data_IF_030651326616
#
_entry.id   IF_030651326616
#
_cell.length_a   1.000
_cell.length_b   1.000
_cell.length_c   1.000
_cell.angle_alpha   90.00
_cell.angle_beta   90.00
_cell.angle_gamma   90.00
#
_symmetry.space_group_name_H-M   'P 1'
#
loop_
_entity.id
_entity.type
_entity.pdbx_description
1 polymer ?
#
# COMPACT_ATOMS: atom_id res chain seq x y z
N UNK A 1 -7.94 -6.89 -2.59
CA UNK A 1 -8.61 -5.56 -1.81
C UNK A 1 -8.77 -4.70 -3.22
N UNK A 2 -10.13 -4.68 -3.09
CA UNK A 2 -10.53 -3.63 -4.17
C UNK A 2 -11.05 -2.79 -3.78
N UNK A 3 -10.27 -2.03 -2.76
CA UNK A 3 -11.07 -0.38 -2.45
C UNK A 3 -9.77 0.29 -2.71
N UNK A 4 -10.30 1.31 -3.83
CA UNK A 4 -9.63 2.41 -4.20
C UNK A 4 -9.87 4.02 -3.15
N UNK A 5 -8.87 4.22 -2.54
CA UNK A 5 -8.57 5.64 -1.13
C UNK A 5 -8.21 6.22 -1.87
N UNK A 6 -9.06 7.45 -2.01
CA UNK A 6 -8.60 8.69 -2.37
C UNK A 6 -8.52 9.93 -1.36
N UNK A 7 -7.39 10.35 -1.28
CA UNK A 7 -7.01 12.26 -0.36
C UNK A 7 -6.77 13.39 -1.21
N UNK A 8 -6.97 14.70 -1.31
CA UNK A 8 -7.34 15.40 -2.03
C UNK A 8 -6.52 16.62 -0.78
N UNK A 9 -5.58 17.44 -1.31
CA UNK A 9 -4.97 18.68 -0.30
C UNK A 9 -5.36 19.80 -1.04
N UNK A 10 -5.61 20.73 -0.33
CA UNK A 10 -6.17 22.20 -0.85
C UNK A 10 -5.50 22.99 -0.20
N UNK A 11 -5.41 24.16 -1.01
CA UNK A 11 -4.83 25.36 -0.42
C UNK A 11 -6.01 26.13 0.37
N UNK A 12 -5.72 27.13 1.02
CA UNK A 12 -6.75 27.85 1.51
C UNK A 12 -7.58 29.01 1.04
N UNK A 13 -7.46 28.71 -0.19
CA UNK A 13 -8.25 29.46 -1.22
C UNK A 13 -8.55 28.78 -1.80
N UNK A 14 -8.87 27.09 -1.70
CA UNK A 14 -9.38 26.28 -2.44
C UNK A 14 -8.79 25.41 -3.78
N UNK A 15 -8.13 26.36 -3.83
CA UNK A 15 -7.00 25.41 -5.06
C UNK A 15 -6.35 24.22 -4.96
N UNK A 16 -6.70 23.41 -5.74
CA UNK A 16 -6.39 21.84 -5.35
C UNK A 16 -4.59 21.66 -5.33
N UNK A 17 -4.15 20.74 -4.84
CA UNK A 17 -2.46 21.54 -4.51
C UNK A 17 -2.22 19.70 -4.71
N UNK A 18 -2.78 18.67 -4.12
CA UNK A 18 -2.57 17.21 -4.99
C UNK A 18 -3.76 16.54 -4.45
N UNK A 19 -3.63 15.91 -5.73
CA UNK A 19 -4.62 14.46 -5.25
C UNK A 19 -3.30 12.90 -5.06
N UNK A 20 -3.97 12.01 -3.94
CA UNK A 20 -3.77 10.96 -3.62
C UNK A 20 -4.49 9.75 -3.64
N UNK A 21 -3.97 8.64 -4.44
CA UNK A 21 -4.47 7.12 -4.64
C UNK A 21 -3.90 6.37 -3.77
N UNK A 22 -4.48 5.60 -2.95
CA UNK A 22 -4.34 4.36 -2.22
C UNK A 22 -4.82 3.30 -2.64
N UNK A 23 -4.18 2.46 -3.50
CA UNK A 23 -4.56 1.22 -4.03
C UNK A 23 -3.26 -0.48 -3.45
N UNK A 24 -3.72 -1.05 -3.00
CA UNK A 24 -3.17 -2.58 -3.14
C UNK A 24 -2.81 -3.33 -4.20
N UNK A 25 -2.22 -3.15 -5.32
CA UNK A 25 -1.53 -4.00 -6.54
C UNK A 25 -0.38 -3.92 -6.82
N UNK A 26 0.84 -4.77 -6.68
CA UNK A 26 1.78 -4.48 -7.61
C UNK A 26 1.57 -3.86 -8.66
N UNK A 27 3.02 -2.89 -9.39
CA UNK A 27 3.59 -2.71 -10.12
C UNK A 27 4.10 -3.56 -11.14
N UNK A 28 3.55 -4.58 -11.53
CA UNK A 28 4.12 -5.70 -12.47
C UNK A 28 3.29 -5.69 -13.37
N UNK A 29 2.67 -4.80 -14.46
CA UNK A 29 1.99 -5.42 -15.61
C UNK A 29 3.18 -5.49 -17.00
N UNK A 30 4.25 -4.91 -16.73
CA UNK A 30 5.18 -4.86 -17.34
C UNK A 30 5.90 -6.33 -16.59
N UNK A 31 7.23 -7.11 -17.70
CA UNK A 31 7.49 -8.14 -17.11
C UNK A 31 8.97 -8.23 -17.82
N UNK A 32 9.43 -9.12 -18.26
CA UNK A 32 10.32 -9.89 -18.86
C UNK A 32 10.78 -9.29 -20.13
N UNK A 33 9.29 -9.28 -21.03
CA UNK A 33 9.40 -8.83 -22.31
C UNK A 33 9.77 -7.29 -22.61
N UNK A 34 9.32 -6.69 -21.65
CA UNK A 34 9.73 -4.90 -21.80
C UNK A 34 11.20 -4.84 -20.94
N UNK A 35 11.75 -3.70 -22.16
CA UNK A 35 12.84 -3.48 -22.32
C UNK A 35 12.97 -2.31 -21.97
N UNK A 36 11.99 -1.33 -21.56
CA UNK A 36 12.24 0.25 -21.42
C UNK A 36 11.95 0.59 -19.87
N UNK A 37 12.65 1.85 -19.13
CA UNK A 37 12.40 2.11 -18.17
C UNK A 37 10.88 3.15 -18.02
N UNK A 38 10.42 2.07 -17.60
CA UNK A 38 8.43 2.32 -17.36
C UNK A 38 8.20 2.94 -15.91
N UNK A 39 7.43 3.72 -15.39
CA UNK A 39 6.38 3.78 -14.49
C UNK A 39 5.45 2.74 -14.31
N UNK A 40 5.27 1.41 -15.04
CA UNK A 40 4.20 0.85 -14.94
C UNK A 40 2.71 1.68 -14.89
N UNK A 41 1.62 0.85 -14.54
CA UNK A 41 0.46 1.27 -14.82
C UNK A 41 0.56 2.58 -13.45
N UNK A 42 0.93 2.46 -12.67
CA UNK A 42 0.65 3.76 -11.53
C UNK A 42 1.50 5.31 -12.63
N UNK A 43 2.32 4.97 -13.39
CA UNK A 43 1.97 6.12 -14.61
C UNK A 43 1.00 6.65 -15.36
N UNK A 44 0.32 6.05 -16.21
CA UNK A 44 -0.83 6.50 -16.78
C UNK A 44 -1.88 6.74 -15.67
N UNK A 45 -1.96 6.35 -14.75
CA UNK A 45 -3.27 6.65 -13.77
C UNK A 45 -2.49 8.06 -13.37
N UNK A 46 -1.21 8.40 -13.07
CA UNK A 46 -1.33 9.47 -12.06
C UNK A 46 -1.22 10.78 -13.89
N UNK A 47 -1.02 10.49 -15.09
CA UNK A 47 -0.92 11.40 -16.22
C UNK A 47 -2.83 11.38 -16.60
N UNK A 48 -3.16 10.68 -16.59
CA UNK A 48 -5.31 10.68 -16.66
C UNK A 48 -5.54 11.88 -15.94
N UNK A 49 -5.68 11.12 -14.02
CA UNK A 49 -5.85 12.23 -13.04
C UNK A 49 -5.29 13.79 -13.02
N UNK A 50 -3.79 13.67 -13.56
CA UNK A 50 -3.54 15.16 -13.88
C UNK A 50 -4.18 15.91 -15.07
N UNK A 51 -4.19 15.56 -15.70
CA UNK A 51 -4.93 15.85 -17.11
C UNK A 51 -6.17 16.41 -16.70
N UNK A 52 -7.16 15.55 -15.84
CA UNK A 52 -8.37 15.81 -15.39
C UNK A 52 -8.82 17.26 -14.60
N UNK A 53 -7.93 16.86 -13.69
CA UNK A 53 -7.55 17.87 -12.21
C UNK A 53 -6.73 18.81 -12.33
N UNK A 54 -6.12 19.02 -13.11
CA UNK A 54 -5.14 20.26 -13.53
C UNK A 54 -3.98 20.17 -12.25
N UNK A 55 -3.99 19.65 -11.12
CA UNK A 55 -3.12 18.75 -10.01
C UNK A 55 -2.57 18.17 -10.27
N UNK A 56 -1.02 17.88 -9.57
CA UNK A 56 -0.41 16.66 -9.32
C UNK A 56 -0.94 15.55 -8.44
N UNK A 57 -0.48 14.12 -9.48
CA UNK A 57 -1.14 13.11 -8.46
C UNK A 57 -0.43 11.93 -7.89
N UNK A 58 -0.34 11.47 -6.60
CA UNK A 58 0.34 10.39 -5.73
C UNK A 58 0.00 9.40 -6.19
N UNK A 59 0.55 8.37 -6.59
CA UNK A 59 0.35 6.84 -5.85
C UNK A 59 1.19 6.14 -4.94
N UNK A 60 0.14 5.41 -3.65
CA UNK A 60 0.78 5.06 -2.47
C UNK A 60 0.32 3.60 -2.53
N UNK A 61 1.36 3.10 -2.48
CA UNK A 61 1.17 1.59 -3.05
C UNK A 61 0.82 0.74 -1.44
N UNK A 62 -0.65 0.24 -1.80
CA UNK A 62 -1.30 -0.47 -0.69
C UNK A 62 -0.71 -1.86 -0.06
N UNK A 63 -1.42 -2.91 0.76
CA UNK A 63 -0.41 -3.98 0.97
C UNK A 63 -0.80 -5.36 -0.01
N UNK A 64 0.01 -5.37 -1.08
CA UNK A 64 -0.46 -6.06 -2.26
C UNK A 64 0.48 -7.17 -1.87
N UNK A 65 1.26 -7.81 -1.28
CA UNK A 65 2.14 -8.98 -1.59
C UNK A 65 2.26 -10.36 -2.27
N UNK A 66 0.76 -10.36 -2.58
CA UNK A 66 -0.15 -11.05 -3.24
C UNK A 66 -0.77 -10.55 -4.87
N UNK A 67 -0.89 -9.72 -4.56
CA UNK A 67 -1.27 -8.60 -5.71
C UNK A 67 -1.19 -8.07 -6.88
N UNK A 68 -1.33 -8.78 -7.71
CA UNK A 68 -0.96 -8.25 -9.17
C UNK A 68 -2.05 -7.47 -9.81
N UNK A 69 -2.06 -6.41 -10.98
CA UNK A 69 -2.80 -6.41 -12.29
C UNK A 69 -3.48 -7.78 -12.80
N UNK A 70 -4.51 -7.58 -12.86
CA UNK A 70 -5.22 -9.49 -13.96
C UNK A 70 -4.55 -9.42 -15.33
N UNK A 71 -4.28 -8.35 -16.07
CA UNK A 71 -3.59 -8.32 -16.93
C UNK A 71 -1.80 -7.83 -16.76
N UNK A 72 -0.98 -8.76 -16.68
CA UNK A 72 0.27 -8.22 -15.89
C UNK A 72 1.12 -9.68 -16.61
N UNK A 73 2.28 -9.04 -16.33
CA UNK A 73 3.45 -9.89 -16.79
C UNK A 73 4.06 -9.75 -18.19
N UNK A 74 3.42 -8.81 -19.14
CA UNK A 74 3.47 -8.70 -20.57
C UNK A 74 4.75 -7.58 -20.80
N UNK A 75 5.01 -7.63 -22.19
CA UNK A 75 5.87 -6.71 -23.00
C UNK A 75 5.17 -5.41 -23.26
N UNK A 76 4.06 -5.17 -23.85
CA UNK A 76 3.18 -4.32 -24.01
C UNK A 76 2.90 -3.45 -23.35
N UNK A 77 3.33 -1.63 -23.30
CA UNK A 77 3.03 -0.59 -22.90
C UNK A 77 1.82 -0.05 -22.47
N UNK A 78 0.94 -0.57 -23.85
CA UNK A 78 -0.37 -0.19 -24.21
C UNK A 78 -1.32 -0.79 -22.85
N UNK A 79 -0.68 -2.33 -22.18
CA UNK A 79 -1.62 -3.12 -21.14
C UNK A 79 -1.56 -2.18 -19.60
N UNK A 80 -0.30 -1.66 -19.62
CA UNK A 80 -0.08 -0.97 -18.34
C UNK A 80 -0.90 0.25 -18.35
N UNK A 81 -0.90 1.17 -19.49
CA UNK A 81 -1.40 2.48 -19.61
C UNK A 81 -2.78 2.45 -19.43
N UNK A 82 -3.78 1.08 -20.28
CA UNK A 82 -5.03 0.54 -20.09
C UNK A 82 -5.05 0.57 -18.67
N UNK A 83 -4.44 -0.41 -17.49
CA UNK A 83 -4.54 -0.73 -16.35
C UNK A 83 -4.78 0.88 -15.46
N UNK A 84 -3.84 1.37 -16.23
CA UNK A 84 -3.30 2.93 -15.34
C UNK A 84 -4.63 3.39 -15.35
N UNK A 85 -5.60 3.87 -16.64
CA UNK A 85 -6.70 4.42 -16.67
C UNK A 85 -7.75 3.66 -16.18
N UNK A 86 -8.13 2.41 -16.41
CA UNK A 86 -9.12 2.19 -15.71
C UNK A 86 -9.02 2.29 -14.38
N UNK A 87 -7.69 2.38 -13.57
CA UNK A 87 -7.79 2.66 -11.92
C UNK A 87 -8.37 4.24 -11.57
N UNK A 88 -7.07 5.11 -12.80
CA UNK A 88 -7.79 6.07 -13.11
C UNK A 88 -9.51 6.76 -12.94
N UNK A 89 -10.22 6.24 -14.06
CA UNK A 89 -11.43 6.32 -13.97
C UNK A 89 -12.48 6.30 -12.37
N UNK A 90 -12.15 4.72 -11.72
CA UNK A 90 -12.33 4.28 -10.78
C UNK A 90 -12.00 5.82 -9.36
N UNK A 91 -10.38 5.86 -9.41
CA UNK A 91 -10.08 7.34 -8.80
C UNK A 91 -10.88 8.51 -9.21
N UNK A 92 -11.45 8.86 -10.50
CA UNK A 92 -12.39 10.35 -10.55
C UNK A 92 -13.43 9.89 -10.52
N UNK A 93 -14.50 8.88 -10.25
CA UNK A 93 -15.68 8.45 -9.91
C UNK A 93 -15.69 8.78 -8.32
N UNK A 94 -14.81 8.57 -7.76
CA UNK A 94 -14.69 8.76 -6.19
C UNK A 94 -14.00 10.44 -6.35
N UNK A 95 -13.54 11.13 -6.62
CA UNK A 95 -13.18 12.61 -6.61
C UNK A 95 -14.43 13.38 -7.44
N UNK A 96 -15.20 13.11 -8.00
CA UNK A 96 -16.33 13.95 -8.24
C UNK A 96 -17.25 13.64 -7.43
N UNK A 97 -16.93 12.37 -6.84
CA UNK A 97 -18.04 12.50 -5.14
C UNK A 97 -17.99 13.09 -4.14
N UNK A 98 -16.70 13.46 -3.66
CA UNK A 98 -15.99 14.39 -2.84
C UNK A 98 -16.61 15.36 -2.84
N UNK A 99 -17.23 15.87 -1.33
CA UNK A 99 -17.68 17.40 -1.35
C UNK A 99 -16.84 18.35 -1.22
N UNK A 100 -16.57 19.33 -1.30
CA UNK A 100 -15.57 20.90 -0.72
C UNK A 100 -15.46 20.19 0.56
N UNK A 101 -13.42 20.83 0.81
CA UNK A 101 -13.12 20.76 2.11
C UNK A 101 -14.01 21.18 3.48
N UNK A 102 -13.99 21.05 4.36
CA UNK A 102 -14.99 20.89 5.79
C UNK A 102 -16.68 21.09 5.00
N UNK A 103 -17.06 20.62 4.39
CA UNK A 103 -18.28 20.73 3.72
C UNK A 103 -19.09 19.67 3.74
N UNK A 104 -20.27 18.79 4.24
CA UNK A 104 -20.76 17.32 4.08
C UNK A 104 -22.22 17.85 2.82
N UNK A 105 -22.49 16.76 2.19
CA UNK A 105 -23.91 16.88 1.76
C UNK A 105 -24.96 15.77 3.00
N UNK A 106 -25.81 16.81 2.76
CA UNK A 106 -27.14 16.29 4.02
C UNK A 106 -28.10 16.83 3.73
N UNK A 107 -28.91 16.13 4.35
CA UNK A 107 -30.98 16.46 4.11
C UNK A 107 -31.16 17.88 5.49
N UNK A 108 -32.13 18.53 4.26
CA UNK A 108 -31.84 19.81 4.57
C UNK A 108 -33.55 19.97 5.22
N UNK A 109 -34.47 18.95 4.93
CA UNK A 109 -36.38 19.00 5.33
C UNK A 109 -36.78 19.01 3.60
N UNK A 110 -38.33 18.73 3.77
CA UNK A 110 -38.90 18.66 2.75
C UNK A 110 -39.52 19.89 1.81
N UNK A 111 -39.26 19.91 0.54
CA UNK A 111 -39.92 21.23 0.03
C UNK A 111 -41.07 20.99 -0.36
N UNK A 112 -42.46 21.95 0.24
CA UNK A 112 -43.55 21.73 -0.86
C UNK A 112 -43.65 22.06 -2.32
N UNK A 113 -43.82 21.07 -3.19
CA UNK A 113 -44.01 21.73 -4.54
C UNK A 113 -45.52 20.86 -5.09
N UNK A 114 -45.25 20.87 -6.76
CA UNK A 114 -46.31 19.84 -6.99
C UNK A 114 -46.21 18.34 -6.53
N UNK A 115 -44.96 17.94 -6.74
CA UNK A 115 -44.66 16.60 -5.22
C UNK A 115 -44.00 17.26 -4.20
N UNK A 116 -43.74 16.44 -3.05
CA UNK A 116 -43.00 17.05 -2.11
C UNK A 116 -41.79 15.73 -2.22
N UNK A 117 -40.60 17.50 -2.39
CA UNK A 117 -39.17 16.99 -2.52
C UNK A 117 -38.62 16.84 -0.92
N UNK A 118 -37.52 16.10 -1.56
CA UNK A 118 -36.76 15.80 -0.02
C UNK A 118 -35.14 16.98 -0.55
N UNK A 119 -34.88 18.42 -0.04
CA UNK A 119 -34.10 18.84 -0.26
C UNK A 119 -32.71 18.63 0.56
N UNK A 120 -31.37 18.68 -0.51
CA UNK A 120 -30.20 18.00 -0.04
C UNK A 120 -29.27 19.35 -0.45
N UNK A 121 -28.22 19.18 0.22
CA UNK A 121 -27.37 20.55 0.04
C UNK A 121 -26.08 20.02 0.99
N UNK A 122 -25.17 21.04 0.17
CA UNK A 122 -23.17 20.78 0.73
C UNK A 122 -23.52 21.99 2.16
N UNK A 123 -23.66 21.75 2.80
CA UNK A 123 -23.15 22.41 4.29
C UNK A 123 -22.10 22.12 5.21
N UNK A 124 -22.19 23.83 5.15
CA UNK A 124 -20.30 23.62 6.33
C UNK A 124 -20.56 22.59 7.29
N UNK A 125 -19.09 21.82 7.80
CA UNK A 125 -19.36 21.05 9.11
C UNK A 125 -19.92 21.62 10.59
N UNK A 126 -20.16 20.97 11.07
CA UNK A 126 -20.54 21.34 12.73
C UNK A 126 -18.72 22.10 13.26
N UNK A 127 -18.42 23.03 13.65
CA UNK A 127 -17.77 23.67 14.46
C UNK A 127 -16.40 22.65 15.24
N UNK A 128 -17.48 21.95 16.28
CA UNK A 128 -16.70 20.88 16.63
C UNK A 128 -15.90 19.48 15.76
N UNK A 129 -16.39 19.46 14.72
CA UNK A 129 -16.12 18.63 13.39
C UNK A 129 -14.85 19.18 12.79
N UNK A 130 -15.20 20.39 12.90
CA UNK A 130 -13.76 21.39 12.16
C UNK A 130 -12.74 20.96 13.38
N UNK A 131 -13.14 21.43 14.29
CA UNK A 131 -11.92 21.30 15.30
C UNK A 131 -11.42 20.04 15.66
N UNK A 132 -12.09 18.93 15.33
CA UNK A 132 -11.97 17.46 15.61
C UNK A 132 -10.93 17.01 14.00
N UNK A 133 -11.27 18.11 13.11
CA UNK A 133 -9.90 17.77 11.51
C UNK A 133 -8.73 18.43 11.96
N UNK A 134 -8.34 19.71 13.40
CA UNK A 134 -7.27 19.90 13.39
C UNK A 134 -6.52 19.15 14.62
N UNK A 135 -6.97 18.12 14.40
CA UNK A 135 -6.22 16.51 15.52
C UNK A 135 -4.97 15.69 14.82
N UNK A 136 -3.55 15.81 15.12
CA UNK A 136 -2.54 15.37 14.70
C UNK A 136 -1.94 14.87 15.44
N UNK A 137 -1.74 13.90 15.28
CA UNK A 137 -0.66 12.75 16.18
C UNK A 137 -0.27 11.54 15.77
N UNK A 138 0.93 11.65 15.58
CA UNK A 138 2.19 10.70 15.03
C UNK A 138 2.47 9.77 16.25
N UNK A 139 2.77 8.20 15.65
CA UNK A 139 3.33 7.46 16.57
C UNK A 139 4.21 6.59 15.68
N UNK A 140 5.55 6.07 16.32
CA UNK A 140 6.58 5.41 15.67
C UNK A 140 7.13 4.04 16.55
N UNK A 141 6.97 2.84 15.94
CA UNK A 141 6.86 1.94 16.42
C UNK A 141 8.30 1.30 15.57
N UNK A 142 8.66 0.45 16.45
CA UNK A 142 9.45 -0.91 16.36
C UNK A 142 9.10 -1.78 16.44
N UNK A 143 8.51 -3.31 15.31
CA UNK A 143 8.18 -4.35 15.84
C UNK A 143 8.99 -5.59 15.46
N UNK A 144 9.13 -5.82 16.71
CA UNK A 144 10.18 -6.93 16.94
C UNK A 144 9.64 -8.49 16.31
N UNK A 145 10.13 -8.62 15.08
CA UNK A 145 9.80 -10.13 14.46
C UNK A 145 10.83 -10.74 14.53
N UNK A 146 10.59 -12.12 15.24
CA UNK A 146 11.49 -13.27 15.00
C UNK A 146 11.86 -13.61 13.48
N UNK A 147 13.11 -13.65 13.40
CA UNK A 147 13.62 -13.84 11.89
C UNK A 147 13.44 -15.84 11.90
N UNK A 148 13.43 -16.22 10.66
CA UNK A 148 12.72 -17.60 10.20
C UNK A 148 14.12 -18.47 10.63
N UNK A 149 13.42 -19.58 11.21
CA UNK A 149 14.67 -20.76 11.74
C UNK A 149 14.98 -21.04 10.19
N UNK A 150 16.01 -21.62 10.67
CA UNK A 150 16.67 -22.30 9.30
C UNK A 150 17.09 -21.63 7.82
N UNK A 151 17.17 -20.12 8.27
CA UNK A 151 17.82 -19.15 7.52
C UNK A 151 18.87 -19.31 6.93
N UNK A 152 19.97 -19.57 5.67
CA UNK A 152 21.42 -19.96 5.70
C UNK A 152 21.72 -19.12 5.97
N UNK A 153 23.35 -19.61 6.11
CA UNK A 153 24.15 -18.75 6.73
C UNK A 153 25.15 -18.16 4.40
N UNK A 154 25.56 -16.88 5.26
CA UNK A 154 25.93 -16.43 4.02
C UNK A 154 27.76 -17.59 3.19
N UNK A 155 27.78 -17.94 4.24
CA UNK A 155 29.29 -18.84 3.74
C UNK A 155 28.21 -20.13 2.87
N UNK A 156 27.50 -21.02 3.37
CA UNK A 156 26.25 -21.94 2.91
C UNK A 156 25.88 -21.23 1.18
N UNK A 157 25.10 -19.90 1.26
CA UNK A 157 24.64 -19.43 -0.07
C UNK A 157 25.60 -19.07 -0.73
N UNK A 158 27.37 -18.58 -0.61
CA UNK A 158 28.64 -18.42 -1.58
C UNK A 158 28.40 -19.91 -2.04
N UNK A 159 28.73 -20.51 -1.29
CA UNK A 159 29.33 -22.25 -1.94
C UNK A 159 28.18 -22.61 -2.88
N UNK A 160 26.73 -22.11 -2.39
CA UNK A 160 25.99 -22.69 -2.91
C UNK A 160 26.11 -21.79 -4.52
N UNK A 161 25.79 -20.80 -4.33
CA UNK A 161 25.72 -19.72 -5.53
C UNK A 161 27.35 -20.14 -6.54
N UNK A 162 28.72 -20.27 -6.13
CA UNK A 162 29.69 -21.11 -6.98
C UNK A 162 29.49 -22.61 -7.66
N UNK A 163 28.55 -22.87 -7.00
CA UNK A 163 27.97 -24.60 -7.73
C UNK A 163 27.19 -23.88 -9.44
N UNK A 164 26.21 -23.19 -8.74
CA UNK A 164 25.16 -22.52 -9.82
C UNK A 164 26.10 -21.57 -11.20
N UNK A 165 27.13 -20.66 -10.87
CA UNK A 165 27.51 -20.53 -11.65
C UNK A 165 28.69 -21.25 -12.80
N UNK A 166 29.02 -22.25 -12.35
CA UNK A 166 29.61 -23.25 -13.12
C UNK A 166 28.54 -23.84 -14.55
N UNK A 167 27.41 -23.23 -14.59
CA UNK A 167 26.89 -23.51 -15.60
C UNK A 167 25.93 -22.61 -16.20
N UNK A 168 25.89 -22.26 -17.43
CA UNK A 168 25.42 -20.97 -18.26
C UNK A 168 23.85 -21.46 -18.70
N UNK A 169 23.00 -22.42 -18.41
CA UNK A 169 21.76 -22.68 -18.59
C UNK A 169 20.82 -21.40 -17.92
N UNK A 170 19.83 -21.11 -18.82
CA UNK A 170 19.13 -20.55 -17.89
C UNK A 170 18.14 -19.89 -16.82
N UNK A 171 18.27 -21.09 -16.43
CA UNK A 171 18.05 -21.60 -14.71
C UNK A 171 19.01 -21.24 -14.19
N UNK A 172 20.59 -21.63 -14.11
CA UNK A 172 21.71 -21.48 -13.65
C UNK A 172 21.84 -19.97 -13.52
N UNK A 173 21.41 -19.01 -14.76
CA UNK A 173 21.36 -17.76 -14.74
C UNK A 173 20.30 -17.03 -13.70
N UNK A 174 19.29 -18.13 -13.31
CA UNK A 174 17.94 -17.32 -12.52
C UNK A 174 18.17 -17.51 -11.22
N UNK A 175 18.99 -18.49 -11.10
CA UNK A 175 19.47 -19.03 -9.96
C UNK A 175 20.89 -18.55 -8.97
N UNK A 176 21.57 -17.73 -10.04
CA UNK A 176 22.71 -17.22 -9.56
C UNK A 176 22.40 -15.62 -8.98
N UNK A 177 21.12 -14.99 -9.94
CA UNK A 177 20.38 -13.93 -9.53
C UNK A 177 19.65 -14.05 -7.99
N UNK A 178 18.65 -14.88 -8.11
CA UNK A 178 18.42 -15.61 -6.64
C UNK A 178 19.26 -15.17 -5.34
N UNK A 179 20.46 -15.69 -5.78
CA UNK A 179 21.29 -15.91 -4.76
C UNK A 179 21.95 -15.08 -4.38
N UNK A 180 22.34 -14.00 -5.55
CA UNK A 180 23.08 -12.13 -5.19
C UNK A 180 21.90 -11.71 -4.48
N UNK A 181 20.51 -11.93 -4.98
CA UNK A 181 19.49 -11.54 -3.68
C UNK A 181 19.32 -11.88 -2.46
N UNK A 182 19.45 -13.27 -2.13
CA UNK A 182 19.79 -13.28 -1.02
C UNK A 182 21.02 -12.76 -0.06
N UNK A 183 21.90 -13.29 -0.68
CA UNK A 183 23.54 -12.61 -0.17
C UNK A 183 23.15 -11.20 0.49
N UNK A 184 22.45 -10.30 -0.57
CA UNK A 184 22.23 -8.52 0.06
C UNK A 184 21.54 -8.88 0.96
N UNK A 185 20.16 -9.75 1.03
CA UNK A 185 19.55 -9.81 2.29
C UNK A 185 19.59 -10.42 3.43
N UNK A 186 20.84 -11.37 3.37
CA UNK A 186 22.02 -11.43 4.62
C UNK A 186 22.41 -10.63 5.14
N UNK A 187 23.00 -10.25 4.44
CA UNK A 187 24.15 -8.86 4.68
C UNK A 187 23.74 -7.65 5.46
N UNK A 188 22.20 -7.19 4.98
CA UNK A 188 21.26 -6.40 5.81
C UNK A 188 20.87 -7.08 7.28
N UNK A 189 20.68 -8.23 7.37
CA UNK A 189 19.95 -8.69 8.61
C UNK A 189 20.81 -8.42 9.82
N UNK A 190 19.66 -7.89 11.04
CA UNK A 190 20.17 -7.17 11.95
C UNK A 190 21.26 -8.68 12.76
N UNK A 191 22.23 -8.38 13.61
CA UNK A 191 22.95 -9.04 14.82
C UNK A 191 21.55 -10.22 15.61
N UNK A 192 20.81 -9.64 15.51
CA UNK A 192 19.63 -10.41 16.72
C UNK A 192 19.19 -11.27 16.12
N UNK A 193 18.58 -11.88 16.82
CA UNK A 193 17.40 -12.84 16.47
C UNK A 193 16.07 -12.58 16.29
N UNK A 194 15.81 -11.22 16.43
CA UNK A 194 14.41 -10.11 15.71
C UNK A 194 14.94 -9.27 14.76
N UNK A 195 13.89 -9.38 13.50
CA UNK A 195 14.06 -8.36 13.16
C UNK A 195 13.42 -7.07 13.19
N UNK A 196 13.79 -6.09 13.10
CA UNK A 196 13.04 -4.51 13.75
C UNK A 196 12.23 -3.65 12.76
N UNK A 197 11.10 -4.32 12.64
CA UNK A 197 10.33 -3.39 11.08
C UNK A 197 9.76 -2.53 12.12
N UNK A 198 10.28 -1.20 10.92
CA UNK A 198 9.57 0.06 11.33
C UNK A 198 8.58 0.29 10.88
N UNK A 199 7.46 0.44 11.44
CA UNK A 199 6.20 1.38 11.06
C UNK A 199 5.90 3.10 11.89
N UNK A 200 5.11 3.41 10.80
CA UNK A 200 4.43 4.64 11.64
C UNK A 200 3.04 4.82 11.53
N UNK A 201 2.11 4.99 12.13
CA UNK A 201 0.96 5.51 12.45
C UNK A 201 0.49 7.01 12.77
N UNK A 202 -0.07 7.60 12.02
CA UNK A 202 -0.06 8.82 11.64
C UNK A 202 -1.86 9.51 12.03
N UNK A 203 -2.28 10.02 12.76
CA UNK A 203 -3.62 10.67 12.72
C UNK A 203 -3.56 11.86 12.14
N UNK A 204 -4.64 12.59 11.33
CA UNK A 204 -4.58 13.14 10.43
C UNK A 204 -6.19 13.71 10.27
N UNK A 205 -6.54 14.62 11.72
CA UNK A 205 -8.21 15.03 11.98
C UNK A 205 -8.72 13.43 12.06
N UNK A 206 -9.73 13.10 11.16
CA UNK A 206 -10.53 11.91 10.91
C UNK A 206 -10.31 10.40 10.77
N UNK A 207 -8.58 11.07 9.41
CA UNK A 207 -8.19 9.76 9.05
C UNK A 207 -7.00 9.46 9.79
N UNK A 208 -6.35 7.83 9.57
CA UNK A 208 -5.04 7.37 9.80
C UNK A 208 -4.42 6.37 8.17
N UNK A 209 -2.90 7.04 8.88
CA UNK A 209 -2.19 6.83 8.30
C UNK A 209 -1.17 5.53 8.54
N UNK A 210 -1.17 4.31 7.70
CA UNK A 210 -0.05 3.50 8.29
C UNK A 210 1.22 3.56 7.30
N UNK A 211 2.19 3.71 7.94
CA UNK A 211 3.45 4.12 6.90
C UNK A 211 4.30 2.51 7.23
N UNK A 212 4.59 1.64 6.62
CA UNK A 212 5.49 0.42 7.14
C UNK A 212 6.15 -0.17 5.88
N UNK A 213 7.35 -0.40 6.61
CA UNK A 213 8.76 -1.60 5.27
C UNK A 213 7.52 -2.96 5.05
N UNK A 214 8.75 -2.74 4.11
CA UNK A 214 8.17 -4.76 3.43
C UNK A 214 7.17 -4.69 2.79
N UNK A 215 6.83 -5.61 1.79
CA UNK A 215 5.68 -6.31 1.27
C UNK A 215 4.67 -6.96 2.02
N UNK A 216 3.96 -6.44 2.45
CA UNK A 216 2.31 -7.14 3.22
C UNK A 216 1.49 -7.95 2.43
N UNK A 217 0.82 -8.36 2.96
CA UNK A 217 0.02 -9.06 2.21
C UNK A 217 -1.66 -8.68 2.09
N UNK A 218 -2.29 -8.61 1.45
CA UNK A 218 -3.44 -7.71 1.63
C UNK A 218 -4.35 -7.89 2.93
N UNK A 219 -4.22 -8.96 3.03
CA UNK A 219 -5.29 -8.94 4.45
C UNK A 219 -4.96 -8.23 5.52
N UNK A 220 -3.73 -7.90 5.35
CA UNK A 220 -3.22 -6.16 7.02
C UNK A 220 -4.01 -5.50 6.80
N UNK A 221 -4.24 -4.77 5.16
CA UNK A 221 -4.93 -3.80 4.74
C UNK A 221 -6.41 -4.23 5.06
N UNK A 222 -6.87 -5.24 4.61
CA UNK A 222 -8.70 -5.45 4.56
C UNK A 222 -8.87 -5.53 6.24
N UNK A 223 -8.43 -5.99 6.94
CA UNK A 223 -8.46 -6.85 8.74
C UNK A 223 -8.40 -5.60 9.89
N UNK A 224 -7.57 -4.55 9.26
CA UNK A 224 -7.43 -3.05 9.55
C UNK A 224 -8.55 -2.26 9.05
N UNK A 225 -8.84 -2.19 8.11
CA UNK A 225 -9.86 -1.60 7.46
C UNK A 225 -11.32 -2.26 8.02
N UNK A 226 -11.81 -3.44 7.99
CA UNK A 226 -12.86 -4.18 8.54
C UNK A 226 -12.50 -3.57 10.05
N UNK A 227 -11.82 -3.44 11.01
CA UNK A 227 -11.37 -3.45 12.35
C UNK A 227 -11.76 -1.76 12.41
N UNK A 228 -11.76 -1.00 11.30
CA UNK A 228 -12.22 0.43 11.94
C UNK A 228 -13.32 1.19 10.42
N UNK A 229 -14.35 0.60 10.56
CA UNK A 229 -14.85 1.16 8.93
C UNK A 229 -15.68 2.13 9.13
N UNK A 230 -15.64 3.48 10.32
CA UNK A 230 -15.83 4.49 9.93
C UNK A 230 -14.39 5.58 10.24
N UNK A 231 -13.50 4.94 10.03
CA UNK A 231 -12.23 5.49 9.79
C UNK A 231 -11.30 5.12 8.78
N UNK A 232 -11.25 6.67 7.54
CA UNK A 232 -10.82 6.33 6.32
C UNK A 232 -8.85 5.90 6.93
N UNK A 233 -8.48 4.58 6.40
CA UNK A 233 -7.74 4.09 6.29
C UNK A 233 -6.32 4.27 5.04
N UNK A 234 -5.35 4.98 5.13
CA UNK A 234 -4.61 4.64 3.96
C UNK A 234 -3.11 4.46 4.73
N UNK A 235 -2.70 2.83 4.02
CA UNK A 235 -1.97 2.27 4.28
C UNK A 235 -1.05 2.33 3.04
N UNK A 236 0.66 2.92 3.57
CA UNK A 236 1.70 2.56 2.34
C UNK A 236 2.57 1.61 2.90
N UNK A 237 2.90 1.02 2.21
CA UNK A 237 4.38 -0.22 1.98
C UNK A 237 5.13 -0.15 1.60
N UNK A 238 6.17 -0.82 1.53
CA UNK A 238 7.64 -0.43 1.01
C UNK A 238 7.65 0.74 1.15
N UNK A 239 7.36 1.32 2.31
CA UNK A 239 8.03 2.53 2.73
C UNK A 239 9.22 3.25 3.56
N UNK A 240 9.47 3.89 3.37
CA UNK A 240 10.97 4.15 4.37
C UNK A 240 12.41 3.22 3.94
N UNK A 241 11.80 1.91 3.82
CA UNK A 241 12.65 0.90 3.20
C UNK A 241 11.88 -0.89 2.67
N UNK A 242 12.98 -1.61 2.17
CA UNK A 242 11.98 -2.88 1.38
C UNK A 242 11.89 -3.97 2.68
N UNK A 243 12.46 -3.64 4.03
CA UNK A 243 11.60 -4.06 5.40
C UNK A 243 12.33 -5.66 5.35
N UNK A 244 11.42 -6.00 6.06
CA UNK A 244 11.25 -7.51 6.10
C UNK A 244 11.35 -8.58 4.99
N UNK A 245 10.81 -7.98 3.15
CA UNK A 245 11.08 -8.62 1.83
C UNK A 245 9.48 -8.59 2.39
N UNK A 246 8.93 -9.94 2.17
CA UNK A 246 7.29 -10.16 2.30
C UNK A 246 6.85 -10.92 3.75
N UNK A 247 5.64 -10.58 4.22
CA UNK A 247 5.18 -11.23 5.45
C UNK A 247 4.16 -11.71 5.10
N UNK A 248 4.52 -12.89 4.81
CA UNK A 248 2.87 -14.24 4.17
C UNK A 248 2.30 -13.93 5.56
N UNK A 249 1.30 -14.25 5.28
CA UNK A 249 0.33 -14.86 6.15
C UNK A 249 0.94 -16.54 6.48
N UNK A 250 0.65 -16.92 7.94
CA UNK A 250 1.58 -17.82 8.96
C UNK A 250 0.99 -19.13 8.08
N UNK A 251 -0.61 -19.48 7.50
CA UNK A 251 -1.21 -20.56 7.21
C UNK A 251 -0.63 -20.86 5.46
N UNK A 252 0.50 -19.80 4.81
CA UNK A 252 0.90 -19.99 3.13
C UNK A 252 2.58 -20.17 3.51
N UNK A 253 2.98 -20.71 4.76
CA UNK A 253 4.42 -21.23 5.38
C UNK A 253 4.36 -21.98 5.01
N UNK A 254 5.52 -23.13 4.56
CA UNK A 254 6.02 -24.56 4.33
C UNK A 254 4.90 -24.68 2.67
N UNK A 255 4.30 -24.21 1.79
CA UNK A 255 3.53 -24.27 0.75
C UNK A 255 4.69 -24.37 -0.39
N UNK A 256 5.98 -24.11 -0.28
CA UNK A 256 6.77 -23.73 -1.48
C UNK A 256 6.71 -22.73 -1.93
N UNK A 257 5.98 -21.41 -2.12
CA UNK A 257 5.63 -20.45 -3.00
C UNK A 257 6.73 -18.87 -2.91
N UNK A 258 6.99 -18.56 -3.87
CA UNK A 258 7.69 -17.28 -3.59
C UNK A 258 8.29 -16.21 -2.80
N UNK A 259 7.43 -15.75 -2.56
CA UNK A 259 6.97 -14.99 -1.04
C UNK A 259 7.34 -15.59 -0.01
N UNK A 260 7.05 -16.88 0.33
CA UNK A 260 7.80 -17.23 1.51
C UNK A 260 9.18 -17.96 1.08
N UNK A 261 9.84 -18.19 0.21
CA UNK A 261 11.04 -18.50 0.25
C UNK A 261 12.19 -16.76 0.16
N UNK A 262 11.80 -16.07 0.05
CA UNK A 262 12.46 -14.99 0.68
C UNK A 262 11.95 -13.91 1.46
N UNK A 263 10.59 -14.47 2.35
CA UNK A 263 10.70 -14.07 3.87
C UNK A 263 11.51 -14.26 4.90
N UNK A 264 12.20 -13.14 5.15
CA UNK A 264 13.13 -12.85 6.43
C UNK A 264 12.60 -13.19 7.80
N UNK A 265 11.00 -12.85 7.72
CA UNK A 265 10.57 -13.01 9.38
C UNK A 265 9.66 -14.55 9.37
N UNK A 266 9.75 -15.39 11.07
CA UNK A 266 9.13 -16.54 10.82
C UNK A 266 7.38 -16.55 10.76
N UNK A 267 6.48 -17.96 10.39
CA UNK A 267 5.47 -18.07 10.41
C UNK A 267 4.67 -17.25 11.36
N UNK A 268 3.90 -16.50 11.22
CA UNK A 268 2.87 -15.53 12.08
C UNK A 268 3.19 -14.29 12.46
N UNK A 269 4.16 -13.75 12.07
CA UNK A 269 5.12 -12.25 11.80
C UNK A 269 4.27 -11.46 11.23
N UNK A 270 3.38 -11.86 10.19
CA UNK A 270 2.28 -10.91 9.38
C UNK A 270 0.96 -10.26 10.55
N UNK A 271 0.56 -11.99 11.22
CA UNK A 271 -0.43 -11.49 12.30
C UNK A 271 -0.07 -10.43 13.50
N UNK A 272 0.99 -10.99 13.92
CA UNK A 272 1.55 -10.01 15.23
C UNK A 272 1.58 -7.96 14.67
N UNK A 273 2.17 -7.94 13.32
CA UNK A 273 1.97 -6.70 12.67
C UNK A 273 0.59 -6.10 12.97
N UNK A 274 -0.32 -6.81 12.08
CA UNK A 274 -1.90 -6.63 12.07
C UNK A 274 -2.36 -6.51 13.48
N UNK A 275 -2.32 -7.04 14.84
CA UNK A 275 -2.00 -7.12 15.63
C UNK A 275 -1.70 -5.70 16.46
N UNK A 276 -0.21 -5.51 16.30
CA UNK A 276 0.26 -4.27 16.73
C UNK A 276 -0.21 -3.13 16.01
N UNK A 277 -0.03 -2.97 15.05
CA UNK A 277 -0.51 -1.54 13.90
C UNK A 277 -2.19 -1.63 14.82
N UNK A 278 -3.14 -2.61 14.68
CA UNK A 278 -4.53 -2.45 15.29
C UNK A 278 -4.42 -1.66 16.70
N UNK A 279 -3.67 -2.14 17.62
CA UNK A 279 -3.99 -1.53 18.89
C UNK A 279 -3.16 -0.10 19.05
N UNK A 280 -2.14 0.38 17.91
CA UNK A 280 -1.57 1.56 17.98
C UNK A 280 -2.82 2.43 17.21
N UNK A 281 -3.40 2.06 16.04
CA UNK A 281 -4.81 2.68 15.65
C UNK A 281 -5.94 2.75 16.75
N UNK A 282 -5.84 2.30 17.59
CA UNK A 282 -7.17 1.92 18.87
C UNK A 282 -6.81 3.43 20.03
N UNK A 283 -5.00 2.86 19.77
CA UNK A 283 -4.74 3.83 20.54
C UNK A 283 -5.09 5.67 20.75
N UNK A 284 -4.59 5.91 19.03
CA UNK A 284 -4.16 6.98 18.49
C UNK A 284 -5.73 7.64 18.15
N UNK A 285 -6.50 6.71 18.23
CA UNK A 285 -8.01 7.00 18.10
C UNK A 285 -9.01 7.22 19.11
N UNK A 286 -8.28 7.20 20.61
CA UNK A 286 -9.03 8.00 21.62
C UNK A 286 -8.86 9.17 21.65
#
# INVERSE_FOLDING_TARGET
DETVLIAQAFAEDRTLLASLVNYACHPTTLAWDNTLISPDYPGAMRETIEAATGAPCLFLQGASGELGPVEGYVGDTTVADRNGRQLAYSALSTIESLPAPNTRFEYCGTVESGATLGEWKYNELPMDAIAANTYWQLSRQTISLPIRPGTPTIEEVEAELSKWEQDDTPKARAMVERKHRLLHRLKQLPSSENFPLESIVLRLGGAVWVIIQGELYSVLQKTLRERFPGTPLIISTLASHWGASYLPPKEIYDKGIYQESIAIVAAGSLENVIETIGNNIEEILK
#
